data_IF_938613035385
#
_entry.id   IF_938613035385
#
_cell.length_a   1.000
_cell.length_b   1.000
_cell.length_c   1.000
_cell.angle_alpha   90.00
_cell.angle_beta   90.00
_cell.angle_gamma   90.00
#
_symmetry.space_group_name_H-M   'P 1'
#
loop_
_entity.id
_entity.type
_entity.pdbx_description
1 polymer ?
#
# COMPACT_ATOMS: atom_id res chain seq x y z
N UNK A 1 -13.08 -28.78 4.14
CA UNK A 1 -12.83 -27.59 3.71
C UNK A 1 -14.17 -26.27 3.99
N UNK A 2 -13.97 -25.53 4.96
CA UNK A 2 -14.51 -24.60 5.49
C UNK A 2 -15.11 -23.55 4.32
N UNK A 3 -16.23 -23.56 3.57
CA UNK A 3 -16.32 -22.51 2.45
C UNK A 3 -17.12 -20.99 3.55
N UNK A 4 -16.19 -20.20 3.29
CA UNK A 4 -16.87 -19.16 4.36
C UNK A 4 -17.98 -18.13 3.46
N UNK A 5 -18.79 -17.62 4.00
CA UNK A 5 -20.26 -17.34 3.11
C UNK A 5 -19.64 -16.07 2.26
N UNK A 6 -20.35 -15.73 1.11
CA UNK A 6 -20.01 -14.54 0.23
C UNK A 6 -19.31 -14.88 -0.82
N UNK A 7 -18.85 -16.15 -0.57
CA UNK A 7 -17.64 -16.49 -2.70
C UNK A 7 -18.54 -17.63 -2.78
N UNK A 8 -19.85 -17.56 -3.28
CA UNK A 8 -20.39 -18.53 -4.23
C UNK A 8 -19.73 -18.20 -5.78
N UNK A 9 -18.85 -17.94 -6.43
CA UNK A 9 -18.67 -17.64 -7.36
C UNK A 9 -16.95 -17.26 -7.82
N UNK A 10 -16.14 -17.38 -7.22
CA UNK A 10 -14.98 -17.41 -8.12
C UNK A 10 -15.02 -17.34 -9.57
N UNK A 11 -14.84 -15.78 -10.42
CA UNK A 11 -15.06 -15.83 -11.73
C UNK A 11 -13.93 -16.77 -12.05
N UNK A 12 -13.91 -16.82 -13.40
CA UNK A 12 -12.66 -18.00 -13.96
C UNK A 12 -11.42 -17.63 -14.37
N UNK A 13 -10.26 -18.11 -13.76
CA UNK A 13 -9.03 -17.49 -14.15
C UNK A 13 -9.03 -16.93 -15.31
N UNK A 14 -8.36 -15.64 -15.76
CA UNK A 14 -8.36 -14.95 -16.23
C UNK A 14 -6.62 -15.31 -17.41
N UNK A 15 -7.20 -15.94 -18.16
CA UNK A 15 -5.56 -16.23 -19.21
C UNK A 15 -4.88 -15.21 -18.92
N UNK A 16 -3.01 -16.04 -19.28
CA UNK A 16 -2.02 -14.57 -18.74
C UNK A 16 -2.07 -13.80 -20.46
N UNK A 17 -2.44 -14.62 -21.47
CA UNK A 17 -2.44 -13.92 -22.59
C UNK A 17 -2.83 -12.88 -22.78
N UNK A 18 -4.19 -12.73 -22.03
CA UNK A 18 -5.24 -11.25 -21.92
C UNK A 18 -4.24 -10.71 -20.92
N UNK A 19 -3.72 -10.68 -19.85
CA UNK A 19 -2.85 -9.69 -19.68
C UNK A 19 -1.59 -9.23 -20.25
N UNK A 20 -0.98 -9.99 -21.06
CA UNK A 20 -0.23 -9.57 -21.71
C UNK A 20 -0.60 -8.35 -22.70
N UNK A 21 -1.77 -9.14 -23.61
CA UNK A 21 -2.24 -8.03 -24.58
C UNK A 21 -2.96 -6.81 -23.89
N UNK A 22 -3.33 -7.04 -22.56
CA UNK A 22 -3.45 -5.57 -21.90
C UNK A 22 -2.28 -4.66 -22.31
N UNK A 23 -1.10 -5.35 -21.22
CA UNK A 23 0.35 -4.64 -20.76
C UNK A 23 0.72 -4.04 -22.23
N UNK A 24 0.21 -4.66 -23.33
CA UNK A 24 1.16 -4.20 -24.61
C UNK A 24 -0.42 -2.85 -25.33
N UNK A 25 -1.24 -2.83 -24.79
CA UNK A 25 -2.37 -2.02 -25.08
C UNK A 25 -2.58 -0.60 -24.45
N UNK A 26 -2.23 -0.82 -22.96
CA UNK A 26 -2.14 0.27 -21.75
C UNK A 26 -0.94 0.58 -21.32
N UNK A 27 0.02 -0.46 -21.50
CA UNK A 27 1.64 0.32 -21.20
C UNK A 27 1.39 0.05 -19.69
N UNK A 28 0.08 -0.29 -18.95
CA UNK A 28 0.47 -0.31 -17.50
C UNK A 28 0.96 -1.62 -17.19
N UNK A 29 2.10 -2.02 -15.85
CA UNK A 29 2.07 -3.06 -15.38
C UNK A 29 1.14 -4.47 -14.88
N UNK A 30 1.45 -5.53 -15.07
CA UNK A 30 0.50 -7.14 -14.86
C UNK A 30 0.32 -7.01 -13.57
N UNK A 31 1.31 -5.84 -12.54
CA UNK A 31 0.41 -5.62 -11.20
C UNK A 31 -0.85 -4.73 -10.90
N UNK A 32 -0.78 -3.44 -11.65
CA UNK A 32 -1.51 -2.82 -11.96
C UNK A 32 -2.86 -2.85 -12.97
N UNK A 33 -2.67 -3.72 -13.63
CA UNK A 33 -3.73 -4.78 -14.69
C UNK A 33 -4.45 -6.00 -13.35
N UNK A 34 -3.70 -6.28 -12.49
CA UNK A 34 -4.56 -7.59 -11.85
C UNK A 34 -5.14 -6.74 -10.89
N UNK A 35 -4.93 -5.93 -10.14
CA UNK A 35 -5.52 -4.87 -9.37
C UNK A 35 -7.23 -4.47 -10.20
N UNK A 36 -6.64 -3.73 -11.14
CA UNK A 36 -8.09 -3.17 -11.68
C UNK A 36 -8.98 -4.62 -12.16
N UNK A 37 -8.54 -5.71 -12.81
CA UNK A 37 -9.09 -6.71 -13.04
C UNK A 37 -9.86 -6.88 -11.96
N UNK A 38 -9.32 -7.22 -11.06
CA UNK A 38 -9.48 -7.78 -9.51
C UNK A 38 -10.92 -6.92 -8.99
N UNK A 39 -10.79 -5.74 -8.86
CA UNK A 39 -12.12 -4.36 -8.64
C UNK A 39 -12.78 -4.98 -9.43
N UNK A 40 -12.89 -4.72 -10.87
CA UNK A 40 -13.55 -4.41 -11.57
C UNK A 40 -14.48 -6.06 -11.49
N UNK A 41 -13.97 -7.36 -11.40
CA UNK A 41 -15.04 -8.25 -10.97
C UNK A 41 -15.55 -8.23 -9.56
N UNK A 42 -15.41 -7.44 -8.53
CA UNK A 42 -15.75 -7.95 -7.30
C UNK A 42 -16.55 -6.68 -7.38
N UNK A 43 -16.76 -5.81 -7.31
CA UNK A 43 -17.43 -4.59 -7.37
C UNK A 43 -18.18 -4.21 -8.27
N UNK A 44 -19.86 -4.60 -9.07
CA UNK A 44 -20.88 -4.53 -9.84
C UNK A 44 -20.26 -2.93 -10.62
N UNK A 45 -20.89 -2.62 -11.99
CA UNK A 45 -20.54 -1.60 -12.32
C UNK A 45 -21.92 -0.38 -11.25
N UNK A 46 -23.08 -1.08 -11.35
CA UNK A 46 -24.14 -0.50 -10.54
C UNK A 46 -24.34 0.27 -8.83
N UNK A 47 -22.97 -0.61 -8.52
CA UNK A 47 -22.70 -0.17 -6.89
C UNK A 47 -21.51 0.96 -6.90
N UNK A 48 -20.79 0.73 -7.87
CA UNK A 48 -19.44 1.87 -7.95
C UNK A 48 -20.40 3.63 -8.11
N UNK A 49 -19.40 4.20 -7.58
CA UNK A 49 -19.78 5.53 -7.28
C UNK A 49 -18.53 6.51 -7.74
N UNK A 50 -18.95 7.38 -8.55
CA UNK A 50 -17.88 8.18 -9.46
C UNK A 50 -17.11 9.07 -8.48
N UNK A 51 -17.69 9.51 -7.70
CA UNK A 51 -17.64 10.53 -6.33
C UNK A 51 -16.36 9.89 -5.83
N UNK A 52 -16.36 8.38 -5.55
CA UNK A 52 -15.14 7.81 -4.89
C UNK A 52 -13.65 7.24 -5.37
N UNK A 53 -12.89 7.50 -5.03
CA UNK A 53 -11.65 7.15 -5.79
C UNK A 53 -11.48 5.26 -5.65
N UNK A 54 -10.87 4.78 -6.86
CA UNK A 54 -10.70 3.24 -6.98
C UNK A 54 -10.66 2.68 -6.08
N UNK A 55 -9.59 3.25 -5.08
CA UNK A 55 -9.15 2.84 -3.75
C UNK A 55 -10.20 2.12 -2.68
N UNK A 56 -11.01 3.38 -2.83
CA UNK A 56 -12.73 3.08 -1.54
C UNK A 56 -12.65 2.17 -1.90
N UNK A 57 -13.13 1.70 -3.93
CA UNK A 57 -13.54 0.35 -4.28
C UNK A 57 -13.13 -0.74 -4.07
N UNK A 58 -11.64 -0.63 -3.92
CA UNK A 58 -10.91 -1.62 -3.42
C UNK A 58 -11.15 -2.12 -2.33
N UNK A 59 -11.38 -1.64 -1.40
CA UNK A 59 -11.39 -1.49 0.14
C UNK A 59 -12.67 -2.40 0.46
N UNK A 60 -13.66 -1.91 -0.76
CA UNK A 60 -15.03 -2.82 -0.55
C UNK A 60 -15.09 -4.24 -1.38
N UNK A 61 -14.35 -4.37 -2.37
CA UNK A 61 -14.20 -5.58 -3.10
C UNK A 61 -14.42 -7.02 -2.82
N UNK A 62 -13.98 -6.90 -0.98
CA UNK A 62 -14.17 -8.40 -0.36
C UNK A 62 -15.65 -8.76 0.09
N UNK A 63 -16.37 -7.62 0.36
CA UNK A 63 -17.60 -7.72 0.91
C UNK A 63 -18.62 -8.23 -0.31
N UNK A 64 -19.70 -8.45 0.48
CA UNK A 64 -21.11 -8.85 -0.73
C UNK A 64 -21.64 -7.52 -1.28
N UNK A 65 -22.56 -7.72 -1.99
CA UNK A 65 -22.99 -6.79 -2.95
C UNK A 65 -23.43 -5.69 -2.55
N UNK A 66 -24.61 -6.37 -1.43
CA UNK A 66 -25.24 -5.14 -0.05
C UNK A 66 -24.79 -4.51 1.11
N UNK A 67 -23.24 -5.13 1.17
CA UNK A 67 -22.47 -4.27 2.20
C UNK A 67 -21.91 -3.42 0.98
N UNK A 68 -20.72 -3.86 0.03
CA UNK A 68 -20.60 -3.39 -0.82
C UNK A 68 -21.18 -1.69 -1.15
N UNK A 69 -22.57 -1.49 -1.57
CA UNK A 69 -23.36 -0.86 -1.93
C UNK A 69 -23.33 0.28 -0.43
N UNK A 70 -24.04 -0.51 0.44
CA UNK A 70 -23.98 0.33 2.10
C UNK A 70 -23.20 1.14 1.84
N UNK A 71 -21.88 0.42 1.80
CA UNK A 71 -20.17 1.74 2.35
C UNK A 71 -20.18 1.93 2.19
N UNK A 72 -19.79 2.17 0.08
CA UNK A 72 -19.80 3.08 -0.80
C UNK A 72 -21.12 4.37 -0.91
N UNK A 73 -21.77 4.51 -0.18
CA UNK A 73 -22.89 5.26 -0.26
C UNK A 73 -22.83 5.89 1.55
N UNK A 74 -22.50 5.23 2.07
CA UNK A 74 -21.96 5.66 3.78
C UNK A 74 -21.06 6.69 3.48
N UNK A 75 -19.75 6.06 2.40
CA UNK A 75 -18.33 6.88 2.35
C UNK A 75 -18.60 8.11 1.41
N UNK A 76 -19.69 8.37 0.99
CA UNK A 76 -20.64 9.34 -0.07
C UNK A 76 -20.90 10.62 0.39
N UNK A 77 -22.02 10.11 1.45
CA UNK A 77 -22.43 10.55 2.48
C UNK A 77 -21.86 11.40 3.77
N UNK A 78 -20.65 11.00 3.98
CA UNK A 78 -19.60 11.33 4.95
C UNK A 78 -18.78 12.37 4.62
N UNK A 79 -18.26 12.24 3.03
CA UNK A 79 -17.77 13.36 2.47
C UNK A 79 -18.71 14.21 2.27
N UNK A 80 -19.69 14.27 1.58
CA UNK A 80 -20.92 15.49 1.77
C UNK A 80 -20.96 16.16 2.95
N UNK A 81 -21.41 15.41 4.42
CA UNK A 81 -21.14 16.34 5.16
C UNK A 81 -19.85 16.96 6.15
N UNK A 82 -18.90 16.70 5.12
CA UNK A 82 -17.42 17.01 5.76
C UNK A 82 -16.55 16.44 6.14
N UNK A 83 -17.43 15.28 6.59
CA UNK A 83 -16.49 14.42 7.72
C UNK A 83 -15.59 13.22 6.58
N UNK A 84 -14.53 13.77 6.08
CA UNK A 84 -14.05 13.06 4.91
C UNK A 84 -13.77 11.40 5.35
N UNK A 85 -14.13 10.59 4.40
CA UNK A 85 -14.45 8.85 4.91
C UNK A 85 -12.89 8.88 4.04
N UNK A 86 -11.69 8.72 4.72
CA UNK A 86 -10.40 8.14 4.17
C UNK A 86 -10.48 7.06 3.58
N UNK A 87 -9.77 6.08 3.05
CA UNK A 87 -9.68 4.70 2.49
C UNK A 87 -8.91 3.63 3.93
N UNK A 88 -8.18 4.37 4.57
CA UNK A 88 -7.93 3.96 6.07
C UNK A 88 -9.24 3.74 7.20
N UNK A 89 -10.13 5.10 7.31
CA UNK A 89 -11.29 4.90 7.92
C UNK A 89 -11.88 4.09 7.32
N UNK A 90 -12.54 3.70 5.96
CA UNK A 90 -13.60 3.27 5.59
C UNK A 90 -12.82 1.68 5.96
N UNK A 91 -11.46 0.99 5.52
CA UNK A 91 -11.31 0.05 6.07
C UNK A 91 -11.49 -0.56 7.74
N UNK A 92 -10.66 0.49 8.34
CA UNK A 92 -11.35 -0.03 9.66
C UNK A 92 -12.78 0.29 10.13
N UNK A 93 -13.53 1.01 9.75
CA UNK A 93 -15.08 1.20 9.54
C UNK A 93 -15.98 0.07 9.27
N UNK A 94 -15.22 -0.54 8.09
CA UNK A 94 -15.88 -2.14 7.68
C UNK A 94 -15.19 -3.47 9.18
N UNK A 95 -14.39 -3.35 9.14
CA UNK A 95 -13.91 -4.63 10.19
C UNK A 95 -14.62 -3.94 11.40
N UNK A 96 -14.71 -2.90 11.66
CA UNK A 96 -15.87 -2.78 13.09
C UNK A 96 -16.93 -2.90 13.17
N UNK A 97 -17.63 -3.16 11.47
CA UNK A 97 -19.02 -2.93 11.07
C UNK A 97 -19.67 -1.75 11.74
N UNK A 98 -19.15 -0.75 11.62
CA UNK A 98 -19.78 0.66 12.14
C UNK A 98 -18.94 2.04 11.45
N UNK A 99 -19.21 3.02 11.29
CA UNK A 99 -18.52 4.26 10.80
C UNK A 99 -17.71 4.73 12.27
N UNK A 100 -16.26 4.57 12.20
CA UNK A 100 -15.41 5.05 13.14
C UNK A 100 -15.33 6.59 12.99
N UNK A 101 -15.28 7.64 14.33
CA UNK A 101 -14.89 8.91 13.92
C UNK A 101 -13.76 9.12 13.56
N UNK A 102 -12.97 9.82 13.20
CA UNK A 102 -11.84 10.77 12.95
C UNK A 102 -11.24 10.17 14.24
N UNK A 103 -11.78 10.89 15.41
CA UNK A 103 -10.75 10.68 16.72
C UNK A 103 -10.31 9.30 16.68
N UNK A 104 -11.40 8.09 16.68
CA UNK A 104 -11.23 6.70 17.16
C UNK A 104 -9.76 6.84 16.52
N UNK A 105 -9.58 6.56 14.99
CA UNK A 105 -8.56 6.13 14.36
C UNK A 105 -7.62 7.00 14.59
N UNK A 106 -7.36 8.02 15.64
CA UNK A 106 -5.92 8.21 16.29
C UNK A 106 -5.34 7.46 17.63
N UNK A 107 -6.86 6.60 18.32
CA UNK A 107 -6.26 5.91 18.95
C UNK A 107 -5.43 4.58 19.17
N UNK A 108 -5.07 4.18 18.30
CA UNK A 108 -4.50 2.74 17.78
C UNK A 108 -2.98 3.09 18.05
N UNK A 109 -2.10 3.70 18.74
CA UNK A 109 -0.33 3.15 18.86
C UNK A 109 0.12 2.35 18.21
N UNK A 110 -0.47 1.38 18.08
CA UNK A 110 -0.37 -0.13 17.17
C UNK A 110 -0.01 0.00 15.48
N UNK A 111 -0.42 0.92 14.95
CA UNK A 111 -0.76 1.49 13.53
C UNK A 111 0.18 2.23 13.41
N UNK A 112 0.75 3.51 14.35
CA UNK A 112 1.96 4.38 14.01
C UNK A 112 3.00 3.23 14.00
N UNK A 113 3.38 2.79 12.70
CA UNK A 113 4.37 2.00 12.21
C UNK A 113 5.51 2.27 13.23
N UNK A 114 6.17 0.88 13.72
CA UNK A 114 7.35 1.37 14.78
C UNK A 114 8.49 1.89 13.92
N UNK A 115 9.14 3.30 14.50
CA UNK A 115 10.12 3.45 13.66
C UNK A 115 10.84 2.52 13.71
N UNK A 116 10.97 1.72 12.64
CA UNK A 116 12.03 0.82 12.42
C UNK A 116 13.40 1.13 12.05
N UNK A 117 14.31 0.39 12.07
CA UNK A 117 15.63 0.80 11.93
C UNK A 117 16.21 0.93 10.62
N UNK A 118 15.21 -0.45 10.07
CA UNK A 118 15.54 -1.23 8.34
C UNK A 118 15.67 -0.08 7.51
N UNK A 119 14.95 0.79 7.54
CA UNK A 119 14.70 2.08 6.03
C UNK A 119 16.21 3.26 6.55
N UNK A 120 16.41 3.21 7.60
CA UNK A 120 17.81 3.92 7.72
C UNK A 120 19.45 2.95 7.05
N UNK A 121 18.94 1.67 7.26
CA UNK A 121 19.96 0.82 6.98
C UNK A 121 19.97 0.95 5.18
N UNK A 122 18.75 0.13 4.79
CA UNK A 122 18.92 0.19 3.67
C UNK A 122 18.97 1.81 2.87
N UNK A 123 18.36 2.80 3.04
CA UNK A 123 19.57 4.05 2.80
C UNK A 123 20.86 4.46 2.37
N UNK A 124 21.54 3.72 3.72
CA UNK A 124 23.01 3.86 4.33
C UNK A 124 23.75 3.25 3.04
N UNK A 125 23.00 1.27 3.15
CA UNK A 125 23.84 0.52 1.97
C UNK A 125 23.62 0.75 0.29
N UNK A 126 22.01 1.38 0.07
CA UNK A 126 21.96 1.62 -1.23
C UNK A 126 22.78 2.86 -1.74
N UNK A 127 23.07 4.12 -0.57
CA UNK A 127 24.05 5.05 -0.94
C UNK A 127 25.88 4.85 -1.01
N UNK A 128 26.00 3.61 -0.38
CA UNK A 128 27.21 2.86 -0.40
C UNK A 128 27.69 1.93 -1.65
N UNK A 129 26.42 1.74 -2.19
CA UNK A 129 25.79 0.78 -3.40
C UNK A 129 26.20 2.08 -4.64
N UNK A 130 25.76 3.35 -4.29
CA UNK A 130 26.25 3.78 -5.80
C UNK A 130 27.48 4.24 -5.83
N UNK A 131 27.77 4.85 -4.40
CA UNK A 131 29.41 5.21 -4.69
C UNK A 131 30.58 4.42 -5.17
N UNK A 132 30.13 3.07 -4.77
CA UNK A 132 30.76 1.84 -5.32
C UNK A 132 30.97 1.49 -7.07
N UNK A 133 29.83 2.03 -7.43
CA UNK A 133 29.30 1.61 -8.81
C UNK A 133 30.18 2.92 -9.44
N UNK A 134 29.82 4.01 -9.32
CA UNK A 134 30.82 5.76 -9.37
C UNK A 134 32.30 5.43 -9.05
N UNK A 135 32.70 4.12 -8.43
CA UNK A 135 34.11 4.09 -8.73
C UNK A 135 34.91 4.82 -8.06
N UNK A 136 34.01 5.52 -6.90
CA UNK A 136 34.40 6.02 -5.81
C UNK A 136 36.06 5.20 -4.62
N UNK A 137 35.92 4.19 -4.82
CA UNK A 137 37.13 3.51 -4.37
C UNK A 137 38.00 3.58 -5.05
N UNK A 138 38.14 4.22 -6.56
CA UNK A 138 38.97 4.24 -7.33
C UNK A 138 39.65 5.60 -7.17
N UNK A 139 39.04 6.36 -6.87
CA UNK A 139 39.16 7.70 -7.39
C UNK A 139 39.65 8.50 -6.46
N UNK A 140 39.48 8.29 -4.90
CA UNK A 140 39.00 8.75 -3.59
C UNK A 140 40.90 9.07 -3.14
N UNK A 141 40.79 9.93 -2.51
CA UNK A 141 42.31 10.63 -1.88
C UNK A 141 42.22 9.69 -0.53
N UNK A 142 43.62 9.78 -0.31
CA UNK A 142 43.48 8.65 1.46
C UNK A 142 42.79 9.80 2.34
N UNK A 143 42.89 11.03 2.44
CA UNK A 143 42.40 12.21 3.33
C UNK A 143 40.69 11.66 3.31
N UNK A 144 40.38 11.91 2.17
CA UNK A 144 39.01 11.41 1.96
C UNK A 144 38.46 10.12 2.34
N UNK A 145 38.73 9.04 2.55
CA UNK A 145 38.55 8.05 3.04
C UNK A 145 38.96 7.80 4.50
N UNK A 146 40.26 8.91 4.82
CA UNK A 146 40.16 8.96 6.27
C UNK A 146 38.92 9.86 6.88
N UNK A 147 38.80 11.00 6.57
CA UNK A 147 37.13 11.25 6.62
C UNK A 147 36.14 10.52 6.96
N UNK A 148 35.77 9.82 5.90
CA UNK A 148 34.34 8.80 5.82
C UNK A 148 34.40 7.81 6.63
N UNK A 149 35.95 7.18 6.43
CA UNK A 149 35.98 6.29 8.07
C UNK A 149 35.67 7.02 9.36
N UNK A 150 35.80 8.11 9.56
CA UNK A 150 35.71 8.72 11.02
C UNK A 150 33.88 9.11 11.09
N UNK A 151 33.37 9.33 10.09
CA UNK A 151 31.60 9.84 9.98
C UNK A 151 31.02 8.71 9.96
N UNK A 152 31.69 7.34 9.69
CA UNK A 152 30.84 5.93 9.91
C UNK A 152 31.26 5.58 11.37
N UNK A 153 32.00 6.27 12.02
CA UNK A 153 32.56 5.63 13.19
C UNK A 153 31.45 5.54 14.89
N UNK A 154 30.36 6.61 14.34
CA UNK A 154 29.42 6.44 15.39
C UNK A 154 28.19 5.07 15.04
N UNK A 155 28.24 4.70 13.76
CA UNK A 155 27.42 3.15 13.03
C UNK A 155 28.42 2.02 13.76
N UNK A 156 29.77 1.52 14.04
CA UNK A 156 30.21 0.72 14.75
C UNK A 156 30.19 1.28 15.95
N UNK A 157 30.20 2.13 16.79
CA UNK A 157 30.31 2.15 18.04
C UNK A 157 28.62 2.16 18.45
N UNK A 158 27.57 2.39 17.88
CA UNK A 158 26.13 1.76 17.99
C UNK A 158 25.96 0.36 18.25
N UNK A 159 26.60 -0.38 16.92
CA UNK A 159 26.94 -1.75 16.75
C UNK A 159 27.93 -2.23 17.63
N UNK A 160 28.79 -1.94 18.70
CA UNK A 160 29.16 -2.01 20.41
C UNK A 160 28.88 -2.24 21.26
N UNK A 161 27.78 -1.00 21.42
CA UNK A 161 26.98 -0.84 22.38
C UNK A 161 25.17 -1.75 22.50
N UNK A 162 25.16 -2.98 21.01
CA UNK A 162 24.43 -3.34 21.20
C UNK A 162 24.82 -4.81 21.18
#
# INVERSE_FOLDING_TARGET
QLALPGCRNMPAKVPHERYEAALLATRLDISTLHNFAYVARNVPRSVRHELLSFEHHRAVARLDEADQQQWLATTVAENDAGRRMSVRRLRRSIEAGRVLAIAELQADPADAGIVNHIPFVNRLVGWWGRMRAEGWLKTATKEQRAALKRDLQPIIDIHREL
#
